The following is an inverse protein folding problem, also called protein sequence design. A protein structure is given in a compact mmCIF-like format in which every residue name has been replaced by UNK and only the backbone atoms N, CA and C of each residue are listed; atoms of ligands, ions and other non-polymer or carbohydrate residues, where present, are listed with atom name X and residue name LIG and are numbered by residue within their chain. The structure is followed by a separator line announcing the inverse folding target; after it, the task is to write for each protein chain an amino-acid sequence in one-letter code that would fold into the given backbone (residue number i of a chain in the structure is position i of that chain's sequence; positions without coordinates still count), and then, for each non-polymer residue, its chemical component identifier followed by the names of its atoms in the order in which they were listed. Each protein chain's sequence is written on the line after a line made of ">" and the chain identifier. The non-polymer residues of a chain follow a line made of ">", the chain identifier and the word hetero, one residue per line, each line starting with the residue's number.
data_IF_673653193149
#
_entry.id   IF_673653193149
#
_cell.length_a   1.000
_cell.length_b   1.000
_cell.length_c   1.000
_cell.angle_alpha   90.00
_cell.angle_beta   90.00
_cell.angle_gamma   90.00
#
_symmetry.space_group_name_H-M   'P 1'
#
loop_
_entity.id
_entity.type
_entity.pdbx_description
1 polymer ?
#
# COMPACT_ATOMS: atom_id res chain seq x y z
N UNK A 1 -42.32 31.86 -36.50
CA UNK A 1 -43.21 31.22 -35.42
C UNK A 1 -43.45 29.41 -35.31
N UNK A 2 -44.35 29.15 -36.43
CA UNK A 2 -44.27 27.34 -36.22
C UNK A 2 -43.34 26.82 -36.71
N UNK A 3 -41.80 27.24 -37.52
CA UNK A 3 -40.72 26.61 -37.28
C UNK A 3 -40.15 26.73 -36.53
N UNK A 4 -39.99 27.87 -35.58
CA UNK A 4 -39.40 27.87 -34.23
C UNK A 4 -40.13 27.16 -32.69
N UNK A 5 -41.11 27.26 -32.69
CA UNK A 5 -41.72 26.27 -32.11
C UNK A 5 -42.00 24.74 -32.14
N UNK A 6 -41.60 24.14 -33.58
CA UNK A 6 -41.21 23.03 -33.69
C UNK A 6 -39.29 22.84 -33.77
N UNK A 7 -38.55 23.84 -33.09
CA UNK A 7 -37.53 23.12 -33.09
C UNK A 7 -37.23 23.68 -31.89
N UNK A 8 -38.48 23.97 -31.04
CA UNK A 8 -38.38 24.22 -29.55
C UNK A 8 -38.86 23.02 -28.68
N UNK A 9 -39.79 22.31 -29.71
CA UNK A 9 -40.91 21.11 -29.33
C UNK A 9 -39.44 20.11 -29.31
N UNK A 10 -38.66 20.08 -30.35
CA UNK A 10 -37.62 19.08 -30.53
C UNK A 10 -36.73 19.18 -29.59
N UNK A 11 -35.88 20.65 -29.27
CA UNK A 11 -34.95 20.48 -28.53
C UNK A 11 -35.45 19.88 -27.20
N UNK A 12 -36.73 20.18 -26.75
CA UNK A 12 -37.30 19.88 -25.31
C UNK A 12 -37.56 18.15 -25.11
N UNK A 13 -37.72 17.40 -26.77
CA UNK A 13 -38.01 16.17 -26.48
C UNK A 13 -36.32 16.09 -26.38
N UNK A 14 -35.69 16.42 -26.83
CA UNK A 14 -33.94 15.53 -26.97
C UNK A 14 -33.04 15.69 -25.60
N UNK A 15 -34.14 16.83 -24.67
CA UNK A 15 -33.40 17.42 -23.36
C UNK A 15 -34.19 16.50 -22.19
N UNK A 16 -35.32 15.74 -22.53
CA UNK A 16 -35.99 15.06 -22.04
C UNK A 16 -35.45 13.38 -22.37
N UNK A 17 -35.22 13.20 -23.05
CA UNK A 17 -33.99 12.10 -23.57
C UNK A 17 -32.76 11.53 -23.10
N UNK A 18 -32.41 12.56 -23.02
CA UNK A 18 -31.23 13.12 -22.54
C UNK A 18 -30.78 12.46 -21.24
N UNK A 19 -31.97 13.32 -20.05
CA UNK A 19 -32.50 12.77 -18.52
C UNK A 19 -32.54 11.54 -18.23
N UNK A 20 -33.29 10.77 -19.50
CA UNK A 20 -33.86 9.57 -19.59
C UNK A 20 -32.69 8.35 -19.32
N UNK A 21 -31.86 8.55 -20.47
CA UNK A 21 -30.91 8.09 -20.86
C UNK A 21 -29.81 8.14 -20.25
N UNK A 22 -29.48 9.35 -19.55
CA UNK A 22 -28.35 9.05 -18.50
C UNK A 22 -28.70 8.84 -17.43
N UNK A 23 -28.10 8.11 -16.89
CA UNK A 23 -28.24 7.00 -15.61
C UNK A 23 -27.74 8.24 -14.40
N UNK A 24 -28.88 8.62 -13.52
CA UNK A 24 -28.48 9.28 -12.11
C UNK A 24 -27.71 8.79 -11.56
N UNK A 25 -25.99 8.40 -11.55
CA UNK A 25 -25.29 8.21 -10.60
C UNK A 25 -25.38 9.13 -9.33
N UNK A 26 -25.94 8.44 -8.15
CA UNK A 26 -25.68 8.79 -7.24
C UNK A 26 -24.43 8.51 -6.55
N UNK A 27 -23.56 9.83 -7.16
CA UNK A 27 -22.03 9.88 -6.63
C UNK A 27 -22.12 9.61 -4.99
N UNK A 28 -21.13 8.74 -4.47
CA UNK A 28 -20.80 8.48 -3.24
C UNK A 28 -20.66 9.71 -2.68
N UNK A 29 -21.42 9.54 -1.63
CA UNK A 29 -21.84 10.57 -0.33
C UNK A 29 -20.57 10.99 0.38
N UNK A 30 -19.98 11.21 0.39
CA UNK A 30 -18.34 11.81 0.88
C UNK A 30 -18.90 11.93 2.71
N UNK A 31 -19.70 12.67 3.56
CA UNK A 31 -19.94 12.70 4.27
C UNK A 31 -20.43 11.26 5.13
N UNK A 32 -21.62 10.94 4.24
CA UNK A 32 -22.13 9.76 5.11
C UNK A 32 -20.56 8.78 5.31
N UNK A 33 -20.01 8.53 3.44
CA UNK A 33 -19.12 7.42 3.86
C UNK A 33 -17.69 7.59 4.67
N UNK A 34 -17.46 8.87 5.15
CA UNK A 34 -16.57 9.39 5.82
C UNK A 34 -16.91 8.86 7.56
N UNK A 35 -18.30 8.75 7.84
CA UNK A 35 -19.13 8.54 9.05
C UNK A 35 -18.93 7.01 9.15
N UNK A 36 -19.38 6.27 8.04
CA UNK A 36 -19.46 4.76 7.84
C UNK A 36 -17.82 4.15 8.17
N UNK A 37 -17.06 4.62 7.88
CA UNK A 37 -15.48 4.29 8.43
C UNK A 37 -15.25 4.94 9.37
N UNK A 38 -15.34 6.00 9.94
CA UNK A 38 -15.09 5.97 11.41
C UNK A 38 -16.08 4.94 12.33
N UNK A 39 -17.49 4.94 12.01
CA UNK A 39 -18.36 4.27 13.40
C UNK A 39 -17.74 3.05 12.74
N UNK A 40 -17.37 2.25 11.73
CA UNK A 40 -17.37 0.67 11.61
C UNK A 40 -15.87 0.37 11.31
N UNK A 41 -15.09 1.38 10.67
CA UNK A 41 -13.71 0.39 10.93
C UNK A 41 -12.68 1.40 11.89
N UNK A 42 -13.03 2.73 12.16
CA UNK A 42 -11.84 3.26 13.07
C UNK A 42 -12.48 2.69 14.50
N UNK A 43 -13.30 2.47 14.93
CA UNK A 43 -13.84 2.34 15.94
C UNK A 43 -13.41 0.38 16.58
N UNK A 44 -13.35 -0.51 15.59
CA UNK A 44 -13.07 -1.58 15.65
C UNK A 44 -11.10 -1.62 15.69
N UNK A 45 -10.59 -0.41 14.92
CA UNK A 45 -9.24 -0.56 14.87
C UNK A 45 -9.05 -0.06 16.13
N UNK A 46 -9.62 1.11 16.57
CA UNK A 46 -8.80 1.66 18.24
C UNK A 46 -8.97 0.78 19.00
N UNK A 47 -10.25 -0.25 19.36
CA UNK A 47 -10.61 -1.99 20.09
C UNK A 47 -9.33 -2.65 20.38
N UNK A 48 -8.83 -3.05 18.78
CA UNK A 48 -8.03 -3.92 18.45
C UNK A 48 -6.66 -3.69 19.02
N UNK A 49 -6.09 -1.88 18.58
CA UNK A 49 -5.09 -1.65 19.30
C UNK A 49 -5.12 -1.21 20.86
N UNK A 50 -6.55 -1.25 21.11
CA UNK A 50 -6.45 -1.06 23.02
C UNK A 50 -5.78 -2.37 23.71
N UNK A 51 -6.18 -3.27 22.73
CA UNK A 51 -5.69 -4.87 23.15
C UNK A 51 -4.35 -5.20 23.01
N UNK A 52 -3.49 -4.38 22.39
CA UNK A 52 -2.33 -4.52 22.04
C UNK A 52 -1.70 -3.80 22.88
N UNK A 53 -0.45 -4.39 23.39
CA UNK A 53 0.43 -2.77 24.01
C UNK A 53 1.54 -2.26 23.71
N UNK A 54 1.35 -0.85 24.36
CA UNK A 54 1.65 0.09 23.09
C UNK A 54 3.70 0.09 22.66
N UNK A 55 4.25 -0.64 23.36
CA UNK A 55 5.45 -1.25 22.76
C UNK A 55 5.54 -2.30 21.46
N UNK A 56 4.66 -2.76 21.51
CA UNK A 56 4.15 -3.54 19.91
C UNK A 56 3.35 -2.84 19.22
N UNK A 57 3.24 -1.58 18.86
CA UNK A 57 2.65 -0.99 17.84
C UNK A 57 3.62 -0.62 17.01
N UNK A 58 5.05 -0.55 17.10
CA UNK A 58 6.04 -0.54 15.90
C UNK A 58 6.02 -2.04 15.41
N UNK A 59 5.62 -3.19 15.69
CA UNK A 59 5.95 -4.93 15.76
C UNK A 59 4.78 -4.80 14.50
N UNK A 60 5.50 -5.57 13.03
CA UNK A 60 4.62 -5.87 12.12
C UNK A 60 3.72 -7.04 11.95
N UNK A 61 4.68 -7.91 12.72
CA UNK A 61 3.55 -9.12 13.22
C UNK A 61 2.51 -8.95 14.07
N UNK A 62 2.61 -8.42 14.59
CA UNK A 62 1.48 -8.19 16.23
C UNK A 62 0.51 -7.04 15.03
N UNK A 63 0.95 -6.20 14.66
CA UNK A 63 -0.05 -4.93 13.55
C UNK A 63 -0.68 -5.67 12.71
N UNK A 64 -0.08 -6.43 12.10
CA UNK A 64 -0.45 -6.49 10.49
C UNK A 64 -1.85 -7.60 10.34
N UNK A 65 -2.27 -8.24 10.94
CA UNK A 65 -3.84 -8.72 10.92
C UNK A 65 -5.11 -7.52 11.43
N UNK A 66 -4.30 -6.69 12.13
CA UNK A 66 -5.17 -5.62 12.50
C UNK A 66 -5.36 -4.38 11.20
N UNK A 67 -4.58 -4.29 10.81
CA UNK A 67 -4.17 -3.33 9.33
C UNK A 67 -4.56 -3.93 8.26
N UNK A 68 -4.61 -5.45 8.17
CA UNK A 68 -5.24 -5.91 6.91
C UNK A 68 -6.83 -6.00 7.46
N UNK A 69 -7.56 -6.35 9.09
CA UNK A 69 -8.67 -6.18 8.90
C UNK A 69 -9.38 -4.89 8.43
N UNK A 70 -8.50 -3.98 9.01
CA UNK A 70 -9.02 -2.48 8.96
C UNK A 70 -9.21 -2.42 7.19
N UNK A 71 -7.71 -2.51 7.01
CA UNK A 71 -8.11 -2.26 4.97
C UNK A 71 -9.28 -3.12 4.44
N UNK A 72 -9.20 -4.16 4.90
CA UNK A 72 -10.84 -4.88 4.40
C UNK A 72 -11.56 -4.45 5.10
N UNK A 73 -12.03 -3.56 5.84
CA UNK A 73 -13.04 -2.59 6.44
C UNK A 73 -13.14 -1.44 5.83
N UNK A 74 -12.23 -1.06 5.32
CA UNK A 74 -12.80 0.20 4.45
C UNK A 74 -12.70 0.12 2.79
N UNK A 75 -12.19 -1.28 2.08
CA UNK A 75 -12.97 -1.55 1.47
C UNK A 75 -14.17 -2.18 1.22
N UNK A 76 -14.92 -2.79 2.37
CA UNK A 76 -16.15 -3.47 2.24
C UNK A 76 -17.25 -2.12 2.19
N UNK A 77 -16.71 -1.27 3.23
CA UNK A 77 -17.63 -0.06 3.36
C UNK A 77 -17.36 0.67 1.75
N UNK A 78 -16.28 0.65 1.36
CA UNK A 78 -16.84 1.24 -0.29
C UNK A 78 -17.49 1.06 -1.09
N UNK A 79 -16.99 -0.39 -1.17
CA UNK A 79 -18.37 -1.21 -2.08
C UNK A 79 -19.51 -1.43 -1.44
N UNK A 80 -19.95 -0.80 -0.54
CA UNK A 80 -21.37 -1.02 -0.40
C UNK A 80 -22.04 0.75 0.20
N UNK A 81 -21.49 0.88 -0.18
CA UNK A 81 -21.09 2.64 -0.73
C UNK A 81 -21.34 3.50 -2.20
N UNK A 82 -21.54 2.22 -2.74
CA UNK A 82 -20.71 2.83 -4.30
C UNK A 82 -20.01 3.54 -4.94
N UNK A 83 -19.22 3.56 -3.65
CA UNK A 83 -17.53 4.68 -3.60
C UNK A 83 -16.27 3.92 -4.07
N UNK A 84 -15.65 4.35 -5.12
CA UNK A 84 -14.21 4.11 -5.54
C UNK A 84 -13.26 3.54 -4.54
N UNK A 85 -12.38 2.43 -4.31
CA UNK A 85 -11.15 2.36 -3.65
C UNK A 85 -10.07 2.49 -4.25
N UNK A 86 -9.12 2.80 -3.66
CA UNK A 86 -8.92 3.77 -2.41
C UNK A 86 -9.07 4.83 -3.03
N UNK A 87 -9.34 5.94 -2.28
CA UNK A 87 -9.81 7.64 -2.53
C UNK A 87 -9.25 8.62 -1.24
N UNK A 88 -9.53 9.36 -1.33
CA UNK A 88 -8.73 10.19 -0.90
C UNK A 88 -9.39 10.15 1.04
N UNK A 89 -10.39 10.21 1.04
CA UNK A 89 -10.82 9.73 2.57
C UNK A 89 -10.22 8.86 2.84
N UNK A 90 -9.82 7.46 2.75
CA UNK A 90 -9.86 5.85 3.17
C UNK A 90 -7.77 6.86 2.56
N UNK A 91 -7.36 7.39 2.37
CA UNK A 91 -5.75 7.89 2.67
C UNK A 91 -5.62 8.78 3.48
N UNK A 92 -6.64 10.16 3.80
CA UNK A 92 -6.83 10.45 5.09
C UNK A 92 -7.05 10.02 6.27
N UNK A 93 -7.64 8.90 6.64
CA UNK A 93 -7.84 8.09 7.57
C UNK A 93 -7.18 7.17 7.91
N UNK A 94 -5.97 6.53 7.00
CA UNK A 94 -4.79 5.99 7.06
C UNK A 94 -3.60 6.63 7.60
N UNK A 95 -3.57 7.66 7.01
CA UNK A 95 -2.69 9.51 7.29
C UNK A 95 -2.85 8.85 8.43
N UNK A 96 -3.70 9.39 8.95
CA UNK A 96 -4.34 10.11 10.43
C UNK A 96 -3.98 8.36 11.49
N UNK A 97 -4.72 7.27 11.29
CA UNK A 97 -3.98 6.16 11.78
C UNK A 97 -2.19 5.88 12.07
N UNK A 98 -1.46 6.74 10.87
CA UNK A 98 -0.15 6.09 10.66
C UNK A 98 0.16 7.90 11.86
N UNK A 99 0.14 8.90 11.78
CA UNK A 99 0.18 9.94 12.51
C UNK A 99 0.02 9.39 14.18
N UNK A 100 -1.44 8.82 14.33
CA UNK A 100 -1.53 8.76 16.13
C UNK A 100 -0.74 7.24 16.69
N UNK A 101 -0.42 6.16 15.74
CA UNK A 101 -0.34 4.62 16.40
C UNK A 101 0.93 4.51 15.64
N UNK A 102 1.40 5.34 14.81
CA UNK A 102 2.95 4.40 14.24
C UNK A 102 3.90 5.77 13.92
N UNK A 103 3.55 6.92 14.84
CA UNK A 103 4.58 7.96 14.44
C UNK A 103 6.16 8.33 15.18
N UNK A 104 5.97 6.82 15.98
CA UNK A 104 7.20 7.22 16.45
C UNK A 104 7.90 5.60 15.75
N UNK A 105 7.55 5.17 15.14
CA UNK A 105 7.79 3.51 14.03
C UNK A 105 9.02 3.87 13.13
N UNK A 106 10.16 3.16 13.05
CA UNK A 106 11.30 3.42 12.02
C UNK A 106 10.46 2.08 10.95
N UNK A 107 10.72 2.99 9.99
CA UNK A 107 10.40 2.66 8.50
C UNK A 107 11.34 1.84 8.05
N UNK A 108 12.70 1.77 8.74
CA UNK A 108 13.76 0.09 8.15
C UNK A 108 13.65 -0.79 8.82
N UNK A 109 13.77 -1.88 7.89
CA UNK A 109 13.42 -3.27 8.17
C UNK A 109 11.68 -3.57 7.45
N UNK A 110 11.18 -2.55 7.33
CA UNK A 110 9.82 -2.69 6.49
C UNK A 110 9.76 -3.35 4.89
N UNK A 111 10.76 -2.35 4.46
CA UNK A 111 10.91 -2.50 3.00
C UNK A 111 12.16 -3.35 2.98
N UNK A 112 12.06 -4.14 1.44
CA UNK A 112 13.07 -4.76 0.78
C UNK A 112 13.95 -4.13 0.41
N UNK A 113 14.99 -4.18 1.12
CA UNK A 113 16.26 -2.73 0.54
C UNK A 113 17.55 -3.93 0.72
N UNK A 114 18.69 -3.31 -0.58
CA UNK A 114 20.03 -4.44 -0.09
C UNK A 114 20.27 -3.67 1.34
N UNK A 115 21.38 -4.62 2.23
CA UNK A 115 21.83 -4.47 3.09
C UNK A 115 23.23 -2.94 2.50
N UNK A 116 23.68 -1.94 3.75
CA UNK A 116 24.37 -1.26 3.64
C UNK A 116 25.80 -1.64 2.76
N UNK A 117 26.54 -0.74 2.11
CA UNK A 117 27.47 -1.31 1.09
C UNK A 117 28.64 -1.59 2.27
N UNK A 118 29.17 -1.04 3.45
CA UNK A 118 29.74 -1.77 4.31
C UNK A 118 29.49 -2.61 4.90
N UNK A 119 28.52 -3.51 4.51
CA UNK A 119 28.22 -4.78 5.01
C UNK A 119 28.27 -5.73 3.94
N UNK A 120 27.69 -5.33 2.93
CA UNK A 120 27.49 -6.02 1.25
C UNK A 120 28.66 -6.11 0.86
N UNK A 121 29.69 -5.00 0.97
CA UNK A 121 31.00 -5.29 -0.40
C UNK A 121 32.14 -6.35 0.72
N UNK A 122 32.27 -6.76 2.40
CA UNK A 122 32.93 -7.34 2.49
C UNK A 122 32.07 -8.72 2.36
N UNK A 123 31.26 -8.79 2.55
CA UNK A 123 30.76 -10.35 2.16
C UNK A 123 30.90 -10.45 0.28
N UNK A 124 30.89 -9.79 -0.50
CA UNK A 124 31.36 -9.87 -1.62
C UNK A 124 33.03 -10.08 -1.76
N UNK A 125 33.68 -9.01 -1.09
CA UNK A 125 34.95 -9.46 -0.99
C UNK A 125 36.32 -10.84 -0.33
N UNK A 126 35.28 -10.97 0.71
CA UNK A 126 36.12 -11.79 1.18
C UNK A 126 36.07 -13.47 0.26
N UNK A 127 34.75 -13.82 -0.14
CA UNK A 127 35.08 -15.26 -1.15
C UNK A 127 35.94 -14.52 -2.49
N UNK A 128 35.93 -14.05 -2.84
CA UNK A 128 36.86 -13.29 -3.92
C UNK A 128 37.87 -13.45 -3.75
N UNK A 129 38.54 -12.95 -2.71
CA UNK A 129 39.84 -13.25 -1.91
C UNK A 129 40.28 -14.82 -1.56
N UNK A 130 39.37 -15.27 -0.93
CA UNK A 130 39.47 -16.79 -0.63
C UNK A 130 39.60 -17.57 -2.09
N UNK A 131 39.16 -17.29 -2.58
CA UNK A 131 39.13 -17.90 -4.36
C UNK A 131 40.37 -17.46 -5.01
N UNK A 132 40.93 -16.34 -4.98
CA UNK A 132 42.19 -16.42 -5.59
C UNK A 132 43.18 -16.20 -4.91
N UNK A 133 43.20 -16.80 -3.56
CA UNK A 133 44.37 -17.02 -2.53
C UNK A 133 43.96 -18.73 -2.65
N UNK A 134 43.20 -19.45 -3.00
CA UNK A 134 43.02 -20.53 -2.65
C UNK A 134 43.51 -21.31 -4.51
N UNK A 135 43.47 -20.51 -5.55
CA UNK A 135 43.78 -20.49 -6.78
C UNK A 135 45.37 -20.53 -6.81
N UNK A 136 45.43 -19.43 -6.35
CA UNK A 136 47.30 -19.46 -6.19
C UNK A 136 47.96 -19.84 -5.36
N UNK A 137 47.57 -21.11 -4.53
CA UNK A 137 47.94 -21.66 -3.56
C UNK A 137 47.88 -23.09 -4.32
N UNK A 138 46.98 -23.72 -4.74
CA UNK A 138 46.67 -24.82 -6.05
C UNK A 138 47.99 -24.80 -7.04
N UNK A 139 48.08 -23.53 -7.84
CA UNK A 139 49.19 -23.41 -9.01
C UNK A 139 50.50 -23.36 -8.10
N UNK A 140 50.36 -22.73 -7.04
CA UNK A 140 52.04 -22.78 -6.86
C UNK A 140 52.62 -24.43 -6.43
N UNK A 141 51.26 -24.83 -5.40
CA UNK A 141 51.81 -26.69 -4.89
C UNK A 141 51.72 -27.65 -5.99
N UNK A 142 51.37 -26.72 -7.75
CA UNK A 142 51.45 -28.03 -8.45
C UNK A 142 52.50 -27.72 -9.67
N UNK A 143 53.08 -26.59 -9.58
CA UNK A 143 54.49 -26.30 -9.90
C UNK A 143 55.66 -26.53 -8.97
N UNK A 144 55.47 -27.07 -7.89
CA UNK A 144 56.65 -27.28 -7.06
C UNK A 144 56.36 -28.93 -6.98
N UNK A 145 55.67 -29.33 -7.32
CA UNK A 145 55.36 -30.89 -7.54
C UNK A 145 56.15 -31.18 -8.69
N UNK A 146 55.90 -30.47 -9.67
CA UNK A 146 56.23 -31.55 -11.03
C UNK A 146 57.37 -31.05 -10.84
N UNK A 147 58.05 -29.71 -10.12
CA UNK A 147 59.98 -29.72 -10.33
C UNK A 147 60.29 -30.32 -8.86
N UNK A 148 59.65 -31.94 -8.70
CA UNK A 148 60.40 -32.32 -7.73
C UNK A 148 60.26 -34.06 -8.42
N UNK A 149 59.82 -34.38 -9.67
CA UNK A 149 59.63 -35.58 -10.18
C UNK A 149 60.82 -35.03 -11.42
#
# INVERSE_FOLDING_TARGET
>A
MALESASLLKAGLVLLLAAHVLPSVSGCHTGYYEMAINDFCLTKFQLDMAGLDRGLWCSWKDTMEIYEGTTNCTYQVALKMDCFWPNQIVDRFFMQIHRIYFHDCALTGRLLHDPPTSILAPFIAVPVLITLLMTALVVWRSKRTEGVL
#
